data_IF_391185587404
#
_entry.id   IF_391185587404
#
_cell.length_a   1.000
_cell.length_b   1.000
_cell.length_c   1.000
_cell.angle_alpha   90.00
_cell.angle_beta   90.00
_cell.angle_gamma   90.00
#
_symmetry.space_group_name_H-M   'P 1'
#
loop_
_entity.id
_entity.type
_entity.pdbx_description
1 polymer ?
#
# COMPACT_ATOMS: atom_id res chain seq x y z
N UNK A 1 -47.92 20.32 -36.28
CA UNK A 1 -48.03 18.77 -36.00
C UNK A 1 -48.88 18.97 -34.64
N UNK A 2 -50.09 19.40 -34.25
CA UNK A 2 -51.23 17.77 -33.89
C UNK A 2 -51.17 17.36 -32.71
N UNK A 3 -51.84 17.80 -31.72
CA UNK A 3 -52.36 17.50 -31.05
C UNK A 3 -52.90 15.82 -30.89
N UNK A 4 -52.62 14.82 -30.11
CA UNK A 4 -53.93 15.10 -29.56
C UNK A 4 -53.88 13.52 -28.13
N UNK A 5 -54.61 13.64 -26.38
CA UNK A 5 -54.16 12.78 -25.72
C UNK A 5 -55.69 12.42 -25.68
N UNK A 6 -56.45 11.17 -25.77
CA UNK A 6 -57.65 10.47 -24.86
C UNK A 6 -58.02 9.18 -25.97
N UNK A 7 -58.70 8.57 -24.99
CA UNK A 7 -58.77 7.40 -24.12
C UNK A 7 -59.17 6.36 -23.91
N UNK A 8 -58.95 5.40 -22.88
CA UNK A 8 -59.24 3.93 -22.39
C UNK A 8 -60.41 3.02 -22.95
N UNK A 9 -60.32 1.91 -22.74
CA UNK A 9 -61.43 1.40 -22.30
C UNK A 9 -60.97 -0.51 -21.33
N UNK A 10 -61.86 -0.55 -20.39
CA UNK A 10 -61.95 -1.76 -19.76
C UNK A 10 -62.17 -2.87 -19.96
N UNK A 11 -62.05 -3.93 -19.57
CA UNK A 11 -62.52 -5.20 -19.48
C UNK A 11 -62.75 -5.78 -17.95
N UNK A 12 -63.89 -6.29 -17.81
CA UNK A 12 -64.19 -6.63 -16.82
C UNK A 12 -64.39 -8.31 -16.60
N UNK A 13 -64.66 -9.09 -15.19
CA UNK A 13 -65.34 -10.43 -15.16
C UNK A 13 -64.60 -11.87 -15.51
N UNK A 14 -64.53 -12.97 -15.06
CA UNK A 14 -65.12 -13.62 -14.11
C UNK A 14 -64.79 -14.72 -13.32
N UNK A 15 -65.25 -15.04 -12.28
CA UNK A 15 -65.33 -16.21 -11.67
C UNK A 15 -64.77 -16.94 -10.96
N UNK A 16 -64.13 -17.60 -9.46
CA UNK A 16 -64.10 -18.03 -8.41
C UNK A 16 -64.01 -19.58 -8.53
N UNK A 17 -64.05 -20.85 -7.42
CA UNK A 17 -63.65 -20.35 -6.31
C UNK A 17 -63.11 -21.66 -5.90
N UNK A 18 -62.96 -22.22 -4.51
CA UNK A 18 -61.97 -23.38 -3.51
C UNK A 18 -60.77 -23.47 -3.27
N UNK A 19 -60.13 -24.02 -2.01
CA UNK A 19 -60.71 -24.32 -0.84
C UNK A 19 -59.18 -24.28 0.05
N UNK A 20 -59.52 -24.06 1.55
CA UNK A 20 -59.02 -24.14 2.31
C UNK A 20 -58.40 -25.83 2.83
N UNK A 21 -57.26 -26.23 3.20
CA UNK A 21 -57.53 -26.89 4.81
C UNK A 21 -56.50 -26.30 5.36
N UNK A 22 -56.46 -25.92 6.61
CA UNK A 22 -55.79 -25.56 7.90
C UNK A 22 -55.59 -27.04 8.01
N UNK A 23 -54.15 -27.82 8.55
CA UNK A 23 -54.08 -28.77 9.20
C UNK A 23 -52.78 -28.40 10.29
N UNK A 24 -53.34 -27.98 11.55
CA UNK A 24 -52.10 -27.82 12.72
C UNK A 24 -51.62 -29.09 13.45
N UNK A 25 -50.51 -29.18 13.16
CA UNK A 25 -49.75 -30.46 14.21
C UNK A 25 -48.35 -29.72 14.62
N UNK A 26 -49.05 -29.76 16.24
CA UNK A 26 -47.47 -29.05 17.22
C UNK A 26 -46.24 -30.08 16.83
N UNK A 27 -45.24 -29.35 16.36
CA UNK A 27 -43.69 -30.21 17.04
C UNK A 27 -43.12 -28.99 17.46
N UNK A 28 -42.97 -28.72 18.46
CA UNK A 28 -42.03 -28.11 19.50
C UNK A 28 -40.46 -28.79 19.17
N UNK A 29 -39.65 -28.45 18.17
CA UNK A 29 -38.71 -28.31 18.05
C UNK A 29 -38.13 -27.06 18.80
N UNK A 30 -37.75 -27.08 20.25
CA UNK A 30 -36.78 -25.26 20.91
C UNK A 30 -35.48 -25.83 20.51
N UNK A 31 -35.01 -25.22 19.32
CA UNK A 31 -33.36 -24.62 18.83
C UNK A 31 -33.09 -24.25 20.28
N UNK A 32 -31.54 -25.30 21.21
CA UNK A 32 -31.19 -24.15 22.07
C UNK A 32 -30.70 -23.64 21.55
N UNK A 33 -30.36 -22.55 22.59
CA UNK A 33 -30.00 -21.46 22.19
C UNK A 33 -28.45 -21.32 22.89
N UNK A 34 -27.08 -21.21 22.04
CA UNK A 34 -25.70 -21.30 22.80
C UNK A 34 -25.79 -19.79 23.50
N UNK A 35 -25.01 -19.89 24.56
CA UNK A 35 -24.78 -18.71 25.01
C UNK A 35 -23.41 -18.09 24.70
N UNK A 36 -23.40 -16.40 23.93
CA UNK A 36 -22.87 -16.13 23.45
C UNK A 36 -22.46 -15.59 22.74
N UNK A 37 -23.44 -15.32 21.44
CA UNK A 37 -23.69 -14.70 20.05
C UNK A 37 -24.56 -13.44 20.50
N UNK A 38 -24.21 -12.24 20.28
CA UNK A 38 -24.98 -11.10 20.06
C UNK A 38 -25.92 -11.17 19.23
N UNK A 39 -27.25 -11.56 19.45
CA UNK A 39 -28.02 -11.15 18.17
C UNK A 39 -27.95 -9.84 17.17
N UNK A 40 -28.34 -9.93 16.13
CA UNK A 40 -28.58 -8.92 15.22
C UNK A 40 -28.76 -7.71 15.68
N UNK A 41 -29.51 -7.84 16.42
CA UNK A 41 -29.90 -5.61 16.77
C UNK A 41 -28.83 -5.28 17.81
N UNK A 42 -28.08 -6.30 18.56
CA UNK A 42 -26.99 -5.41 19.29
C UNK A 42 -25.87 -4.98 18.16
N UNK A 43 -25.76 -5.17 17.23
CA UNK A 43 -24.92 -5.25 16.21
C UNK A 43 -25.32 -3.06 15.35
N UNK A 44 -25.97 -2.90 16.13
CA UNK A 44 -26.90 -1.64 15.78
C UNK A 44 -26.37 -0.63 16.07
N UNK A 45 -26.17 -0.82 17.75
CA UNK A 45 -26.06 0.45 18.57
C UNK A 45 -24.51 0.89 19.39
N UNK A 46 -23.57 -0.01 19.08
CA UNK A 46 -22.27 0.20 19.73
C UNK A 46 -20.98 0.66 19.20
N UNK A 47 -20.85 1.57 18.33
CA UNK A 47 -19.36 1.66 17.61
C UNK A 47 -18.80 0.64 17.11
N UNK A 48 -19.17 0.16 15.64
CA UNK A 48 -19.08 -0.62 14.81
C UNK A 48 -17.17 -1.05 14.85
N UNK A 49 -16.64 -0.38 15.05
CA UNK A 49 -14.94 -0.38 14.61
C UNK A 49 -14.42 -1.10 15.75
N UNK A 50 -15.31 -0.59 17.15
CA UNK A 50 -15.05 -1.74 18.37
C UNK A 50 -14.92 -3.08 18.05
N UNK A 51 -16.35 -3.55 17.80
CA UNK A 51 -16.67 -5.09 17.37
C UNK A 51 -15.52 -5.60 16.35
N UNK A 52 -15.43 -4.98 14.98
CA UNK A 52 -14.41 -5.54 14.30
C UNK A 52 -13.22 -5.98 14.32
N UNK A 53 -12.80 -4.65 15.40
CA UNK A 53 -11.49 -5.23 16.37
C UNK A 53 -11.72 -6.42 16.97
N UNK A 54 -12.08 -6.60 18.14
CA UNK A 54 -12.70 -7.83 18.55
C UNK A 54 -12.86 -9.15 17.95
N UNK A 55 -13.34 -9.11 16.86
CA UNK A 55 -13.44 -9.78 16.21
C UNK A 55 -11.87 -10.54 15.25
N UNK A 56 -11.07 -9.17 14.73
CA UNK A 56 -9.88 -9.79 14.50
C UNK A 56 -9.22 -10.56 15.66
N UNK A 57 -9.41 -9.58 16.81
CA UNK A 57 -8.30 -10.53 18.15
C UNK A 57 -8.69 -11.88 18.06
N UNK A 58 -10.34 -12.39 18.65
CA UNK A 58 -10.47 -13.59 18.30
C UNK A 58 -10.48 -14.62 17.23
N UNK A 59 -10.38 -13.77 15.85
CA UNK A 59 -9.74 -15.07 14.65
C UNK A 59 -8.29 -14.95 15.13
N UNK A 60 -7.42 -14.48 15.39
CA UNK A 60 -6.50 -14.75 15.93
C UNK A 60 -5.88 -15.73 17.13
N UNK A 61 -6.37 -15.65 17.64
CA UNK A 61 -6.47 -16.71 19.02
C UNK A 61 -7.28 -17.82 18.68
N UNK A 62 -8.11 -18.01 17.76
CA UNK A 62 -9.10 -19.19 16.96
C UNK A 62 -7.63 -19.96 16.18
N UNK A 63 -6.96 -19.06 14.93
CA UNK A 63 -5.98 -19.76 14.36
C UNK A 63 -4.74 -20.33 14.88
N UNK A 64 -4.35 -19.70 16.37
CA UNK A 64 -3.05 -19.73 17.01
C UNK A 64 -3.64 -21.29 17.75
N UNK A 65 -4.75 -21.57 18.51
CA UNK A 65 -5.90 -22.45 19.27
C UNK A 65 -5.73 -23.87 17.85
N UNK A 66 -5.63 -23.53 16.92
CA UNK A 66 -5.63 -24.20 15.22
C UNK A 66 -7.01 -24.82 15.38
N UNK A 67 -8.01 -23.86 16.05
CA UNK A 67 -9.83 -24.18 16.26
C UNK A 67 -10.28 -24.10 15.01
N UNK A 68 -10.07 -24.93 13.96
CA UNK A 68 -10.59 -24.50 12.60
C UNK A 68 -12.15 -24.32 12.43
N UNK A 69 -13.04 -24.71 13.02
CA UNK A 69 -14.35 -24.32 12.56
C UNK A 69 -14.72 -22.62 13.24
N UNK A 70 -13.76 -22.22 14.63
CA UNK A 70 -14.42 -21.01 15.06
C UNK A 70 -13.31 -19.98 14.13
N UNK A 71 -12.29 -20.61 13.61
CA UNK A 71 -11.75 -19.15 12.63
C UNK A 71 -12.06 -19.60 11.55
N UNK A 72 -12.91 -20.49 10.74
CA UNK A 72 -13.84 -20.22 9.49
C UNK A 72 -15.21 -19.39 9.79
N UNK A 73 -15.87 -19.67 10.93
CA UNK A 73 -16.72 -18.62 10.88
C UNK A 73 -16.46 -17.59 10.99
N UNK A 74 -15.46 -17.07 11.93
CA UNK A 74 -15.11 -15.63 11.79
C UNK A 74 -14.21 -14.71 11.01
N UNK A 75 -13.52 -16.12 10.13
CA UNK A 75 -13.24 -15.16 9.00
C UNK A 75 -14.15 -15.39 7.90
N UNK A 76 -15.20 -16.11 7.86
CA UNK A 76 -17.04 -15.91 6.96
C UNK A 76 -16.92 -14.29 7.54
N UNK A 77 -17.55 -14.16 8.96
CA UNK A 77 -18.23 -13.06 9.32
C UNK A 77 -17.46 -11.40 9.01
N UNK A 78 -15.50 -12.01 8.70
CA UNK A 78 -15.12 -10.67 8.93
C UNK A 78 -15.13 -10.20 7.27
N UNK A 79 -15.45 -11.06 6.18
CA UNK A 79 -15.28 -11.08 4.94
C UNK A 79 -16.74 -10.58 4.67
N UNK A 80 -17.63 -10.66 5.13
CA UNK A 80 -19.16 -10.03 5.06
C UNK A 80 -19.31 -8.41 5.24
N UNK A 81 -18.56 -8.29 6.33
CA UNK A 81 -18.49 -6.75 7.42
C UNK A 81 -17.52 -5.88 6.72
N UNK A 82 -16.60 -6.30 6.39
CA UNK A 82 -15.01 -5.57 6.01
C UNK A 82 -14.79 -5.65 4.86
N UNK A 83 -15.63 -5.17 3.89
CA UNK A 83 -15.07 -4.77 1.90
C UNK A 83 -13.65 -3.78 2.22
N UNK A 84 -13.41 -4.42 0.64
CA UNK A 84 -11.95 -3.51 1.17
C UNK A 84 -12.39 -2.21 0.00
N UNK A 85 -12.67 -1.53 -0.16
CA UNK A 85 -13.41 0.20 -0.61
C UNK A 85 -14.75 0.80 0.11
N UNK A 86 -14.93 0.11 1.41
CA UNK A 86 -15.90 0.45 2.44
C UNK A 86 -14.83 1.81 3.45
N UNK A 87 -15.69 2.06 4.59
CA UNK A 87 -14.66 3.04 5.61
C UNK A 87 -13.40 3.07 6.14
N UNK A 88 -12.91 3.82 6.66
CA UNK A 88 -11.96 3.15 7.17
C UNK A 88 -11.42 2.16 8.07
N UNK A 89 -12.39 2.00 8.70
CA UNK A 89 -12.42 0.75 9.91
C UNK A 89 -12.64 -0.52 9.04
N UNK A 90 -13.46 -0.50 8.11
CA UNK A 90 -13.54 -1.57 7.10
C UNK A 90 -12.65 -1.55 6.33
N UNK A 91 -11.71 -0.82 5.78
CA UNK A 91 -10.42 -1.31 5.00
C UNK A 91 -9.51 -1.53 6.02
N UNK A 92 -9.29 -1.47 6.93
CA UNK A 92 -8.22 -0.98 8.02
C UNK A 92 -8.50 -3.12 8.96
N UNK A 93 -9.49 -3.77 9.05
CA UNK A 93 -9.76 -4.90 9.30
C UNK A 93 -10.01 -5.72 8.18
N UNK A 94 -10.25 -5.31 6.59
CA UNK A 94 -9.96 -6.18 5.55
C UNK A 94 -8.23 -6.39 5.89
N UNK A 95 -7.80 -5.04 5.35
CA UNK A 95 -6.19 -5.59 5.59
C UNK A 95 -5.85 -6.69 6.79
N UNK A 96 -5.56 -6.33 7.86
CA UNK A 96 -5.44 -7.01 8.82
C UNK A 96 -5.67 -8.22 9.04
N UNK A 97 -7.32 -8.92 8.16
CA UNK A 97 -7.88 -10.11 7.95
C UNK A 97 -6.69 -10.83 7.05
N UNK A 98 -6.58 -9.42 5.56
CA UNK A 98 -5.66 -10.66 5.22
C UNK A 98 -4.43 -11.35 5.17
N UNK A 99 -3.54 -10.10 5.93
CA UNK A 99 -2.49 -10.43 7.14
C UNK A 99 -2.61 -11.48 7.77
N UNK A 100 -3.42 -11.82 8.65
CA UNK A 100 -4.01 -12.87 9.64
C UNK A 100 -3.84 -14.03 8.69
N UNK A 101 -4.44 -14.29 7.71
CA UNK A 101 -4.46 -15.45 7.09
C UNK A 101 -3.29 -16.13 6.44
N UNK A 102 -2.90 -14.54 5.49
CA UNK A 102 -1.48 -15.12 5.06
C UNK A 102 -0.07 -15.23 5.98
N UNK A 103 -0.06 -14.90 7.28
CA UNK A 103 0.53 -15.67 8.46
C UNK A 103 0.12 -16.79 8.52
N UNK A 104 -0.73 -17.10 8.59
CA UNK A 104 -1.45 -18.89 9.13
C UNK A 104 -0.87 -19.62 8.15
N UNK A 105 -0.95 -19.51 6.91
CA UNK A 105 -1.15 -20.36 5.47
C UNK A 105 0.74 -20.19 5.44
N UNK A 106 1.58 -19.44 5.70
CA UNK A 106 2.55 -19.28 5.87
C UNK A 106 3.85 -20.16 7.13
N UNK A 107 3.08 -19.98 8.37
CA UNK A 107 3.36 -20.67 9.43
C UNK A 107 2.69 -21.78 9.33
N UNK A 108 2.00 -22.58 8.70
CA UNK A 108 0.91 -23.78 8.58
C UNK A 108 0.46 -23.72 10.60
N UNK A 109 0.09 -22.80 10.75
CA UNK A 109 -0.23 -22.96 12.19
C UNK A 109 -1.99 -23.09 12.28
N UNK A 110 -2.23 -22.57 11.17
CA UNK A 110 -4.13 -23.41 10.76
C UNK A 110 -4.05 -24.16 9.73
N UNK A 111 -4.26 -25.69 9.53
CA UNK A 111 -4.26 -26.47 8.54
C UNK A 111 -5.36 -26.04 7.77
N UNK A 112 -6.25 -25.73 8.26
CA UNK A 112 -7.68 -25.34 7.15
C UNK A 112 -7.20 -23.72 6.43
N UNK A 113 -6.45 -22.88 6.69
CA UNK A 113 -6.14 -21.56 6.04
C UNK A 113 -5.12 -22.48 5.11
N UNK A 114 -4.24 -23.06 5.29
CA UNK A 114 -3.14 -23.39 4.83
C UNK A 114 -3.58 -24.66 3.47
N UNK A 115 -4.88 -25.55 3.64
CA UNK A 115 -5.39 -25.82 2.95
C UNK A 115 -6.28 -25.40 1.86
N UNK A 116 -7.20 -23.88 2.31
CA UNK A 116 -8.01 -23.20 1.46
C UNK A 116 -6.41 -21.98 0.78
N UNK A 117 -6.08 -22.13 1.00
CA UNK A 117 -4.77 -21.22 0.31
C UNK A 117 -4.28 -21.96 -1.30
N UNK A 118 -4.32 -23.31 -0.66
CA UNK A 118 -3.65 -24.19 -1.91
C UNK A 118 -4.55 -24.69 -2.72
N UNK A 119 -6.10 -24.17 -2.56
CA UNK A 119 -6.94 -24.63 -3.12
C UNK A 119 -7.84 -23.14 -3.66
N UNK A 120 -7.66 -22.10 -3.09
CA UNK A 120 -7.90 -20.69 -3.69
C UNK A 120 -6.90 -19.63 -3.95
N UNK A 121 -6.71 -19.66 -5.17
CA UNK A 121 -5.97 -19.08 -5.75
C UNK A 121 -6.63 -17.02 -5.92
N UNK A 122 -5.98 -16.63 -4.55
CA UNK A 122 -6.63 -15.54 -4.61
C UNK A 122 -6.01 -14.43 -3.82
N UNK A 123 -5.12 -15.51 -2.79
CA UNK A 123 -4.15 -14.78 -1.42
C UNK A 123 -3.26 -13.60 -1.83
N UNK A 124 -2.62 -13.49 -3.27
CA UNK A 124 -1.83 -12.53 -4.19
C UNK A 124 -2.55 -11.01 -4.05
N UNK A 125 -2.17 -10.31 -3.21
CA UNK A 125 -2.35 -9.03 -3.07
C UNK A 125 -1.70 -8.43 -4.12
N UNK A 126 -2.72 -8.10 -5.68
CA UNK A 126 -2.11 -7.59 -6.54
C UNK A 126 -1.72 -5.75 -6.17
N UNK A 127 0.11 -6.00 -5.55
CA UNK A 127 0.53 -4.87 -5.25
C UNK A 127 0.15 -3.83 -6.92
N UNK A 128 -0.16 -2.95 -6.29
CA UNK A 128 -0.26 -1.53 -7.41
C UNK A 128 0.82 -0.99 -7.93
N UNK A 129 1.10 -1.11 -9.34
CA UNK A 129 2.45 -0.31 -9.87
C UNK A 129 1.94 0.74 -9.90
N UNK A 130 2.06 2.15 -9.83
CA UNK A 130 1.81 3.29 -10.09
C UNK A 130 3.18 3.78 -11.28
N UNK A 131 2.38 4.53 -11.73
CA UNK A 131 3.22 5.17 -13.11
C UNK A 131 4.14 6.58 -12.17
N UNK A 132 4.84 7.11 -12.72
CA UNK A 132 5.62 8.07 -12.10
C UNK A 132 4.64 9.45 -11.62
N UNK A 133 3.12 9.90 -12.46
CA UNK A 133 2.49 10.45 -12.05
C UNK A 133 1.81 10.21 -10.54
N UNK A 134 1.07 9.34 -10.58
CA UNK A 134 0.42 8.29 -9.95
C UNK A 134 1.09 8.26 -8.42
N UNK A 135 2.61 7.91 -8.48
CA UNK A 135 3.47 8.01 -7.42
C UNK A 135 3.65 9.18 -6.75
N UNK A 136 3.82 10.56 -7.95
CA UNK A 136 3.82 11.60 -7.45
C UNK A 136 2.52 11.85 -6.82
N UNK A 137 1.22 11.78 -6.97
CA UNK A 137 0.21 12.14 -6.82
C UNK A 137 0.10 11.66 -4.90
N UNK A 138 0.59 10.30 -5.09
CA UNK A 138 0.21 9.41 -3.90
C UNK A 138 0.90 9.99 -3.17
N UNK A 139 2.38 10.47 -2.99
CA UNK A 139 3.40 11.13 -2.22
C UNK A 139 2.36 12.72 -1.51
N UNK A 140 1.04 13.27 -2.50
CA UNK A 140 0.91 14.41 -2.07
C UNK A 140 -0.64 13.95 -1.59
N UNK A 141 -1.12 12.82 -1.12
CA UNK A 141 -2.01 12.53 -0.73
C UNK A 141 -1.73 12.95 1.19
N UNK A 142 -1.08 12.93 2.15
CA UNK A 142 -0.62 13.29 2.77
C UNK A 142 0.31 14.14 3.17
N UNK A 143 0.51 14.81 4.17
CA UNK A 143 2.05 15.75 4.36
C UNK A 143 3.18 14.65 4.58
N UNK A 144 2.99 13.24 4.85
CA UNK A 144 4.20 12.66 5.46
C UNK A 144 5.34 12.50 4.73
N UNK A 145 5.57 11.99 3.65
CA UNK A 145 6.56 12.43 2.76
C UNK A 145 6.88 13.79 2.24
N UNK A 146 6.05 14.87 2.24
CA UNK A 146 6.44 15.97 2.07
C UNK A 146 7.29 16.65 2.94
N UNK A 147 6.57 16.75 4.19
CA UNK A 147 7.19 16.83 5.75
C UNK A 147 8.54 16.49 5.86
N UNK A 148 8.99 14.93 5.67
CA UNK A 148 10.42 14.78 5.44
C UNK A 148 11.13 15.10 4.36
N UNK A 149 10.36 15.00 3.33
CA UNK A 149 11.25 15.95 2.06
C UNK A 149 11.82 17.29 2.48
N UNK A 150 11.32 17.83 3.00
CA UNK A 150 11.33 19.79 3.00
C UNK A 150 12.40 19.65 4.30
N UNK A 151 12.06 18.74 5.41
CA UNK A 151 13.02 18.77 6.28
C UNK A 151 14.00 18.46 5.87
N UNK A 152 14.54 16.80 5.12
CA UNK A 152 15.65 16.27 4.90
C UNK A 152 16.51 17.43 3.83
N UNK A 153 15.64 18.25 3.21
CA UNK A 153 16.30 18.95 2.31
C UNK A 153 16.85 20.13 2.27
N UNK A 154 16.11 20.69 3.42
CA UNK A 154 16.53 22.12 4.08
C UNK A 154 17.91 21.92 4.74
N UNK A 155 18.32 20.72 6.07
CA UNK A 155 19.21 20.24 6.62
C UNK A 155 20.18 19.87 5.24
N UNK A 156 19.95 19.69 3.85
CA UNK A 156 21.21 18.55 2.67
C UNK A 156 21.11 20.73 2.62
N UNK A 157 20.61 21.45 2.49
CA UNK A 157 20.90 22.72 1.84
C UNK A 157 22.07 23.79 2.02
N UNK A 158 21.62 23.50 3.74
CA UNK A 158 22.65 24.08 4.96
C UNK A 158 24.22 23.35 5.08
N UNK A 159 23.96 21.96 5.00
CA UNK A 159 25.48 20.93 4.68
C UNK A 159 26.00 21.08 3.66
N UNK A 160 25.80 21.62 2.39
CA UNK A 160 26.29 21.53 1.36
C UNK A 160 26.97 22.81 0.94
N UNK A 161 26.75 24.06 1.78
CA UNK A 161 26.59 25.36 1.57
C UNK A 161 28.29 25.24 1.19
N UNK A 162 28.74 26.40 0.11
CA UNK A 162 30.48 26.06 0.19
C UNK A 162 30.64 25.05 -1.17
N UNK A 163 30.10 23.94 -1.62
CA UNK A 163 30.64 22.77 -1.91
C UNK A 163 30.33 23.04 -3.81
N UNK A 164 31.39 22.72 -4.51
CA UNK A 164 31.27 22.94 -5.70
C UNK A 164 30.71 21.37 -6.53
N UNK A 165 30.75 19.80 -5.19
CA UNK A 165 30.69 19.16 -5.64
C UNK A 165 29.68 18.26 -4.79
N UNK A 166 28.03 17.62 -4.68
CA UNK A 166 27.78 17.21 -3.77
C UNK A 166 27.37 15.68 -4.10
N UNK A 167 27.97 14.51 -3.21
CA UNK A 167 27.02 13.00 -3.25
C UNK A 167 26.06 13.27 -2.38
N UNK A 168 25.10 12.45 -2.75
CA UNK A 168 23.71 12.27 -2.47
C UNK A 168 23.46 10.50 -2.44
N UNK A 169 23.55 10.23 -1.33
CA UNK A 169 22.95 8.46 -1.33
C UNK A 169 21.72 8.39 -1.26
N UNK A 170 20.90 8.04 -1.91
CA UNK A 170 19.39 7.76 -1.89
C UNK A 170 19.11 6.41 -1.44
N UNK A 171 18.16 6.44 -0.30
CA UNK A 171 18.28 5.26 0.25
C UNK A 171 16.72 4.49 0.51
N UNK A 172 16.10 5.63 -0.13
CA UNK A 172 14.37 5.77 0.36
C UNK A 172 14.06 4.84 -0.99
N UNK A 173 12.88 4.55 -0.64
CA UNK A 173 11.60 3.77 -1.42
C UNK A 173 10.41 4.44 -2.27
N UNK A 174 10.51 5.65 -2.53
CA UNK A 174 9.88 6.54 -2.46
C UNK A 174 10.51 6.98 -3.80
N UNK A 175 11.13 6.05 -4.58
CA UNK A 175 11.91 6.29 -6.06
C UNK A 175 12.16 7.82 -6.27
N UNK A 176 12.92 8.04 -5.60
CA UNK A 176 13.65 9.59 -5.92
C UNK A 176 12.74 11.11 -5.68
N UNK A 177 11.42 10.18 -5.45
CA UNK A 177 10.46 11.81 -5.22
C UNK A 177 11.01 12.80 -4.84
N UNK A 178 11.92 12.96 -3.68
CA UNK A 178 12.05 14.03 -2.82
C UNK A 178 12.66 14.99 -3.68
N UNK A 179 13.34 14.30 -4.64
CA UNK A 179 15.37 14.97 -5.40
C UNK A 179 14.56 15.98 -6.28
N UNK A 180 13.80 15.76 -6.80
CA UNK A 180 13.30 17.38 -7.97
C UNK A 180 13.24 18.40 -7.41
N UNK A 181 12.29 18.59 -6.09
CA UNK A 181 12.06 19.30 -4.81
C UNK A 181 13.14 19.64 -4.46
N UNK A 182 14.29 18.87 -4.09
CA UNK A 182 15.46 19.47 -3.62
C UNK A 182 16.57 19.97 -4.77
N UNK A 183 16.63 19.74 -6.56
CA UNK A 183 17.35 19.93 -7.64
C UNK A 183 16.47 21.58 -7.34
N UNK A 184 15.52 22.02 -7.55
CA UNK A 184 14.72 23.23 -7.52
C UNK A 184 15.08 24.12 -6.80
N UNK A 185 15.09 23.37 -5.33
CA UNK A 185 15.96 24.61 -3.89
C UNK A 185 17.73 24.57 -4.21
N UNK A 186 18.01 23.61 -4.60
CA UNK A 186 19.92 24.47 -4.94
C UNK A 186 19.88 25.39 -6.20
N UNK A 187 18.93 25.05 -7.21
CA UNK A 187 19.54 26.05 -8.74
C UNK A 187 18.69 27.39 -7.76
N UNK A 188 17.66 27.34 -7.08
CA UNK A 188 17.31 28.56 -6.24
C UNK A 188 17.84 29.49 -5.13
N UNK A 189 18.70 28.47 -4.64
CA UNK A 189 19.96 29.12 -3.01
C UNK A 189 21.30 29.46 -4.02
N UNK A 190 21.53 28.87 -4.56
CA UNK A 190 22.69 29.70 -4.98
C UNK A 190 23.31 29.67 -6.57
N UNK A 191 23.70 30.92 -6.27
CA UNK A 191 24.74 31.58 -8.03
C UNK A 191 24.87 30.68 -8.85
N UNK A 192 25.82 29.71 -8.53
CA UNK A 192 26.64 28.61 -9.05
C UNK A 192 25.96 27.31 -8.57
N UNK A 193 24.58 26.64 -8.47
CA UNK A 193 24.68 25.55 -8.26
C UNK A 193 26.03 24.36 -8.03
N UNK A 194 25.85 23.43 -7.76
CA UNK A 194 26.91 22.72 -7.18
C UNK A 194 26.71 21.33 -8.11
N UNK A 195 27.52 20.49 -8.90
CA UNK A 195 27.62 19.53 -9.48
C UNK A 195 26.75 18.36 -8.28
N UNK A 196 25.68 17.82 -9.28
CA UNK A 196 25.23 16.91 -7.79
C UNK A 196 25.47 15.40 -8.38
N UNK A 197 26.09 14.82 -7.67
CA UNK A 197 26.59 13.11 -7.80
C UNK A 197 25.05 12.42 -7.31
N UNK A 198 24.33 11.58 -7.78
CA UNK A 198 23.37 11.55 -7.44
C UNK A 198 23.59 9.66 -7.04
N UNK A 199 23.20 8.83 -6.20
CA UNK A 199 23.44 7.51 -6.28
C UNK A 199 22.40 6.87 -5.50
N UNK A 200 21.41 6.05 -6.46
CA UNK A 200 20.44 5.23 -5.56
C UNK A 200 20.27 3.77 -5.24
N UNK A 201 20.20 3.27 -4.34
CA UNK A 201 20.03 1.65 -3.86
C UNK A 201 18.67 1.03 -4.77
N UNK A 202 19.08 0.72 -5.45
CA UNK A 202 18.58 -0.21 -6.39
C UNK A 202 17.49 -0.98 -5.69
N UNK A 203 16.48 -1.45 -5.59
CA UNK A 203 16.00 -2.36 -4.58
C UNK A 203 15.93 -3.70 -5.70
N UNK A 204 16.72 -5.05 -5.35
CA UNK A 204 16.74 -6.03 -6.19
C UNK A 204 15.39 -6.68 -5.70
N UNK A 205 14.29 -6.60 -4.57
CA UNK A 205 13.13 -7.07 -4.89
C UNK A 205 12.05 -6.01 -4.93
N UNK A 206 10.98 -6.49 -5.27
CA UNK A 206 9.54 -5.84 -5.60
C UNK A 206 9.34 -5.18 -4.24
N UNK A 207 9.51 -4.46 -3.32
CA UNK A 207 9.01 -3.18 -2.39
C UNK A 207 8.22 -2.29 -3.05
N UNK A 208 7.20 -2.51 -2.04
CA UNK A 208 6.33 -1.26 -2.32
C UNK A 208 6.81 -0.15 -2.10
N UNK A 209 6.16 1.38 -2.10
CA UNK A 209 5.19 1.32 -3.86
C UNK A 209 5.62 0.82 -4.63
N UNK A 210 5.03 0.05 -5.67
CA UNK A 210 6.42 0.12 -6.68
C UNK A 210 5.96 0.74 -8.27
N UNK A 211 7.08 1.15 -8.91
CA UNK A 211 7.14 1.94 -9.94
C UNK A 211 7.03 1.08 -11.36
N UNK A 212 6.06 1.40 -12.13
CA UNK A 212 6.17 1.42 -13.39
C UNK A 212 7.13 1.99 -14.23
N UNK A 213 8.16 1.80 -14.19
CA UNK A 213 9.35 2.48 -14.48
C UNK A 213 10.73 1.86 -14.42
N UNK A 214 11.53 1.71 -15.24
CA UNK A 214 13.25 1.71 -14.88
C UNK A 214 13.87 2.45 -14.31
N UNK A 215 14.67 2.58 -13.71
CA UNK A 215 15.90 3.32 -12.65
C UNK A 215 16.62 4.23 -13.82
N UNK A 216 16.78 3.12 -14.88
CA UNK A 216 18.27 3.97 -16.02
C UNK A 216 16.73 4.70 -16.58
N UNK A 217 15.73 4.88 -16.94
CA UNK A 217 14.39 6.03 -17.17
C UNK A 217 14.41 7.30 -16.24
N UNK A 218 14.06 6.73 -14.75
CA UNK A 218 13.96 7.46 -13.90
C UNK A 218 15.22 8.55 -13.92
N UNK A 219 16.46 7.83 -13.89
CA UNK A 219 17.76 8.65 -13.73
C UNK A 219 17.51 9.27 -14.90
N UNK A 220 17.55 9.39 -15.85
CA UNK A 220 17.35 9.92 -17.62
C UNK A 220 16.26 11.41 -16.90
N UNK A 221 15.34 10.87 -16.41
CA UNK A 221 14.61 11.63 -16.45
C UNK A 221 14.80 13.13 -15.24
N UNK A 222 15.63 12.18 -14.08
CA UNK A 222 16.13 13.52 -13.55
C UNK A 222 17.32 14.29 -14.26
N UNK A 223 18.02 13.61 -14.39
CA UNK A 223 19.19 13.56 -15.04
C UNK A 223 18.83 15.32 -16.12
N UNK A 224 17.74 15.26 -17.35
CA UNK A 224 16.91 16.02 -17.61
C UNK A 224 16.25 17.29 -17.14
N UNK A 225 15.74 16.96 -15.89
CA UNK A 225 15.27 17.69 -15.39
C UNK A 225 16.21 18.66 -14.14
N UNK A 226 16.97 18.21 -13.82
CA UNK A 226 18.30 19.01 -13.32
C UNK A 226 19.17 19.85 -14.32
N UNK A 227 19.20 19.66 -15.12
CA UNK A 227 19.89 20.27 -16.69
C UNK A 227 18.53 21.37 -17.27
N UNK A 228 17.53 21.46 -17.11
CA UNK A 228 16.13 22.20 -17.06
C UNK A 228 16.40 23.59 -16.08
N UNK A 229 17.51 23.39 -14.97
CA UNK A 229 17.54 23.86 -13.61
C UNK A 229 18.94 24.76 -14.25
N UNK A 230 19.54 24.64 -14.75
CA UNK A 230 20.84 24.83 -15.08
C UNK A 230 21.48 24.19 -13.74
N UNK A 231 21.46 22.91 -13.34
CA UNK A 231 21.95 22.01 -12.62
C UNK A 231 22.85 21.15 -13.14
N UNK A 232 24.39 20.63 -13.11
CA UNK A 232 24.35 19.65 -13.53
C UNK A 232 24.03 18.23 -12.45
N UNK A 233 24.21 17.37 -13.15
CA UNK A 233 23.81 16.19 -12.28
C UNK A 233 24.45 14.88 -13.41
N UNK A 234 25.20 13.93 -12.14
CA UNK A 234 25.29 12.14 -12.81
C UNK A 234 24.72 11.19 -11.80
N UNK A 235 23.94 10.60 -12.53
CA UNK A 235 22.68 9.84 -12.21
C UNK A 235 23.39 8.28 -11.71
N UNK A 236 23.52 7.29 -10.83
CA UNK A 236 23.92 5.88 -10.88
C UNK A 236 22.82 5.09 -9.82
N UNK A 237 22.56 4.18 -10.26
CA UNK A 237 21.77 2.93 -9.10
C UNK A 237 22.72 1.80 -9.16
N UNK A 238 22.93 1.38 -7.96
CA UNK A 238 23.54 0.33 -7.40
C UNK A 238 22.38 -0.51 -6.59
N UNK A 239 22.68 -1.85 -7.92
CA UNK A 239 21.55 -3.06 -6.96
C UNK A 239 21.90 -3.25 -5.86
N UNK A 240 21.30 -3.26 -4.51
CA UNK A 240 20.95 -3.29 -3.31
C UNK A 240 20.35 -3.92 -2.45
N UNK A 241 20.39 -4.50 -1.54
CA UNK A 241 19.38 -5.16 -0.63
C UNK A 241 19.58 -4.46 0.65
N UNK A 242 18.48 -4.41 1.54
CA UNK A 242 18.16 -3.55 2.71
C UNK A 242 18.83 -5.41 3.77
N UNK A 243 18.13 -6.19 3.30
CA UNK A 243 18.65 -7.35 4.31
C UNK A 243 20.15 -7.89 3.98
N UNK A 244 21.29 -7.63 3.41
CA UNK A 244 22.58 -7.39 3.45
C UNK A 244 23.24 -6.70 4.09
N UNK A 245 22.35 -5.05 4.51
CA UNK A 245 23.18 -4.04 4.98
C UNK A 245 23.85 -2.75 4.14
N UNK A 246 23.10 -3.28 2.68
CA UNK A 246 23.79 -2.81 1.65
C UNK A 246 24.97 -2.39 1.56
N UNK A 247 25.16 -4.03 1.51
CA UNK A 247 26.52 -4.20 1.24
C UNK A 247 27.64 -4.00 -0.35
N UNK A 248 26.57 -4.16 -1.04
CA UNK A 248 27.17 -4.09 -2.83
C UNK A 248 27.18 -2.16 -2.85
N UNK A 249 26.49 -1.27 -1.99
CA UNK A 249 26.48 -0.04 -2.19
C UNK A 249 27.83 0.31 -1.75
N UNK A 250 27.58 0.32 -0.38
CA UNK A 250 28.86 0.69 0.63
C UNK A 250 30.13 0.39 0.20
N UNK A 251 30.28 -1.28 -1.09
CA UNK A 251 31.41 -1.73 -1.45
C UNK A 251 32.50 -0.42 -2.59
N UNK A 252 30.92 -0.26 -3.31
CA UNK A 252 31.19 0.81 -4.57
C UNK A 252 31.46 2.45 -4.54
N UNK A 253 30.65 2.55 -3.27
CA UNK A 253 30.81 3.81 -2.28
C UNK A 253 32.75 4.10 -1.84
N UNK A 254 32.77 3.05 -1.83
CA UNK A 254 34.20 3.19 -1.04
C UNK A 254 35.19 2.99 -1.72
N UNK A 255 35.42 2.96 -3.04
CA UNK A 255 35.77 2.35 -4.73
C UNK A 255 35.82 3.66 -4.77
N UNK A 256 34.79 4.40 -5.05
CA UNK A 256 34.78 5.66 -5.59
C UNK A 256 35.61 6.96 -5.03
N UNK A 257 35.07 6.72 -3.68
CA UNK A 257 36.16 7.75 -2.74
C UNK A 257 37.50 7.41 -2.96
N UNK A 258 38.51 6.14 -2.82
CA UNK A 258 39.56 5.51 -3.27
C UNK A 258 40.11 6.13 -4.42
N UNK A 259 39.50 6.20 -5.39
CA UNK A 259 39.95 7.20 -6.87
C UNK A 259 39.84 8.15 -7.03
N UNK A 260 38.71 8.98 -6.30
CA UNK A 260 38.88 10.42 -6.27
C UNK A 260 40.20 10.95 -5.26
N UNK A 261 40.33 9.89 -4.22
CA UNK A 261 41.16 10.66 -3.26
C UNK A 261 43.12 10.39 -3.98
N UNK A 262 43.27 9.00 -5.17
CA UNK A 262 44.45 8.89 -5.88
C UNK A 262 44.27 10.02 -7.24
N UNK A 263 42.95 10.67 -7.73
CA UNK A 263 43.10 11.34 -8.60
C UNK A 263 43.38 12.81 -7.72
N UNK A 264 43.06 13.11 -6.75
CA UNK A 264 43.30 14.21 -6.11
C UNK A 264 44.80 14.71 -6.10
N UNK A 265 45.45 13.43 -5.66
CA UNK A 265 46.79 13.58 -5.23
C UNK A 265 48.15 13.77 -6.61
N UNK A 266 46.91 13.78 -7.39
CA UNK A 266 47.99 14.03 -8.78
C UNK A 266 47.57 15.12 -9.55
N UNK A 267 46.98 16.03 -9.12
CA UNK A 267 46.22 17.18 -9.07
C UNK A 267 47.67 18.26 -8.50
N UNK A 268 47.41 17.83 -6.90
CA UNK A 268 48.66 18.81 -5.82
C UNK A 268 49.88 18.25 -6.34
N UNK A 269 50.33 18.06 -7.46
CA UNK A 269 51.60 17.58 -7.78
C UNK A 269 52.06 18.17 -8.67
N UNK A 270 51.58 19.15 -9.29
CA UNK A 270 52.14 20.04 -10.50
C UNK A 270 51.65 21.55 -10.41
#
# INVERSE_FOLDING_TARGET
MQSTETPLPHWHQIITPFSNPTMNINQTQRTRHWPGFPTSKSLRSFGDANCMEQLLVHCANAIESNNATLSQQIVWVLNNIAPPDGDSNQRLTFAFLRALIARATKSCTCKLLAAMANAHYNLALHTHKFSVIELASFVDVTPWHRFGFTAANAAILEAVEGYLVIHIVDLSLTHCMQIPTLIDAIANRFEVPPLIKLTVAGATEDVPPMLDLSYEELGSKLVNFAWSRNVIMEFRIIPSSYADGFSSLIEQLRVQHLVHAESGQRFSSL
#
